data_IF_232850473046
#
_entry.id   IF_232850473046
#
_cell.length_a   1.000
_cell.length_b   1.000
_cell.length_c   1.000
_cell.angle_alpha   90.00
_cell.angle_beta   90.00
_cell.angle_gamma   90.00
#
_symmetry.space_group_name_H-M   'P 1'
#
loop_
_entity.id
_entity.type
_entity.pdbx_description
1 polymer ?
#
# COMPACT_ATOMS: atom_id res chain seq x y z
N UNK A 1 -8.15 -9.52 20.69
CA UNK A 1 -7.37 -8.76 20.36
C UNK A 1 -6.80 -8.31 21.75
N UNK A 2 -5.21 -7.50 21.78
CA UNK A 2 -4.63 -7.27 22.67
C UNK A 2 -4.46 -5.49 22.35
N UNK A 3 -4.20 -5.21 23.55
CA UNK A 3 -3.98 -3.11 23.95
C UNK A 3 -3.04 -2.87 22.79
N UNK A 4 -1.46 -3.87 23.07
CA UNK A 4 -0.61 -3.86 22.23
C UNK A 4 -1.16 -4.24 21.01
N UNK A 5 -2.00 -4.80 20.22
CA UNK A 5 -2.12 -4.75 18.70
C UNK A 5 -3.02 -4.12 18.45
N UNK A 6 -3.69 -3.55 19.44
CA UNK A 6 -4.78 -2.32 19.08
C UNK A 6 -4.42 -0.68 18.94
N UNK A 7 -3.32 -1.24 20.01
CA UNK A 7 -2.32 0.29 19.73
C UNK A 7 -1.57 0.33 18.56
N UNK A 8 -1.27 -0.79 18.16
CA UNK A 8 -0.39 -1.06 16.68
C UNK A 8 -1.48 -0.63 15.39
N UNK A 9 -2.31 -1.19 15.47
CA UNK A 9 -3.60 -0.98 14.16
C UNK A 9 -3.79 0.49 14.13
N UNK A 10 -4.31 1.22 15.50
CA UNK A 10 -4.06 2.83 15.51
C UNK A 10 -3.41 3.79 15.11
N UNK A 11 -2.06 3.40 15.64
CA UNK A 11 -0.64 3.69 14.85
C UNK A 11 -0.79 3.93 13.26
N UNK A 12 -1.11 2.93 12.62
CA UNK A 12 -0.97 2.21 11.43
C UNK A 12 -2.65 2.97 10.50
N UNK A 13 -3.18 3.05 11.01
CA UNK A 13 -4.43 3.53 10.43
C UNK A 13 -4.31 5.41 10.56
N UNK A 14 -3.63 5.98 11.27
CA UNK A 14 -2.99 7.64 11.89
C UNK A 14 -2.57 7.62 10.32
N UNK A 15 -1.52 6.89 10.06
CA UNK A 15 -0.06 7.14 8.68
C UNK A 15 -1.18 6.97 7.66
N UNK A 16 -2.26 6.17 7.64
CA UNK A 16 -2.88 6.60 6.28
C UNK A 16 -3.73 7.69 6.36
N UNK A 17 -4.02 7.99 7.62
CA UNK A 17 -5.04 9.19 8.05
C UNK A 17 -3.98 10.21 7.39
N UNK A 18 -2.93 10.94 7.92
CA UNK A 18 -1.95 11.30 7.25
C UNK A 18 -1.30 11.67 6.02
N UNK A 19 -1.71 10.55 5.75
CA UNK A 19 -1.17 10.45 4.19
C UNK A 19 -2.51 11.19 3.15
N UNK A 20 -3.33 11.50 3.45
CA UNK A 20 -4.11 11.81 2.63
C UNK A 20 -3.70 13.07 2.22
N UNK A 21 -4.83 13.12 0.89
CA UNK A 21 -4.39 14.49 0.28
C UNK A 21 -5.82 15.39 -0.13
N UNK A 22 -5.52 16.57 -0.12
CA UNK A 22 -6.50 17.77 -0.09
C UNK A 22 -6.93 17.83 -1.23
N UNK A 23 -6.00 16.86 -2.27
CA UNK A 23 -6.40 17.04 -3.72
C UNK A 23 -5.40 16.22 -4.57
N UNK A 24 -5.72 15.78 -5.71
CA UNK A 24 -5.07 14.48 -5.93
C UNK A 24 -5.57 14.56 -7.35
N UNK A 25 -4.70 15.00 -8.35
CA UNK A 25 -5.06 15.22 -9.76
C UNK A 25 -4.26 13.87 -10.37
N UNK A 26 -4.49 13.60 -11.78
CA UNK A 26 -3.74 12.29 -12.58
C UNK A 26 -2.41 12.42 -12.55
N UNK A 27 -2.38 13.57 -12.95
CA UNK A 27 -0.76 13.87 -12.86
C UNK A 27 0.00 13.86 -11.58
N UNK A 28 -0.88 14.39 -10.53
CA UNK A 28 -0.11 14.02 -8.84
C UNK A 28 0.37 12.51 -8.74
N UNK A 29 -0.98 11.88 -9.56
CA UNK A 29 -0.46 10.21 -9.01
C UNK A 29 0.40 9.37 -9.88
N UNK A 30 0.37 10.08 -10.85
CA UNK A 30 1.84 9.92 -11.91
C UNK A 30 3.22 10.71 -11.21
N UNK A 31 2.73 11.63 -11.00
CA UNK A 31 4.16 11.96 -10.59
C UNK A 31 4.84 11.53 -8.94
N UNK A 32 3.52 11.07 -8.17
CA UNK A 32 3.68 10.15 -7.14
C UNK A 32 4.53 8.69 -7.43
N UNK A 33 3.72 8.14 -8.55
CA UNK A 33 4.44 7.21 -8.81
C UNK A 33 6.10 7.29 -9.11
N UNK A 34 6.76 8.21 -9.73
CA UNK A 34 7.59 8.58 -10.19
C UNK A 34 8.93 9.10 -8.78
N UNK A 35 8.38 9.23 -8.25
CA UNK A 35 8.43 9.79 -6.40
C UNK A 35 9.22 8.23 -5.97
N UNK A 36 8.03 7.71 -5.52
CA UNK A 36 7.88 6.77 -5.06
C UNK A 36 9.30 5.60 -5.60
N UNK A 37 9.20 5.42 -7.22
CA UNK A 37 10.33 4.52 -7.87
C UNK A 37 11.53 5.51 -7.77
N UNK A 38 11.73 7.01 -7.69
CA UNK A 38 13.39 7.04 -7.37
C UNK A 38 13.89 6.94 -6.00
N UNK A 39 12.76 6.59 -5.33
CA UNK A 39 12.79 6.99 -3.75
C UNK A 39 13.39 5.19 -3.24
N UNK A 40 12.91 4.47 -4.29
CA UNK A 40 12.98 2.99 -4.62
C UNK A 40 14.54 2.47 -4.89
N UNK A 41 15.24 3.22 -6.04
CA UNK A 41 16.27 3.37 -6.22
C UNK A 41 17.53 3.81 -5.98
N UNK A 42 17.17 4.77 -5.36
CA UNK A 42 18.06 5.49 -4.32
C UNK A 42 18.32 4.57 -3.20
N UNK A 43 17.37 4.06 -2.49
CA UNK A 43 17.59 3.13 -1.15
C UNK A 43 18.54 1.80 -2.16
N UNK A 44 18.52 1.39 -3.65
CA UNK A 44 18.78 0.24 -3.81
C UNK A 44 17.75 -0.75 -3.44
N UNK A 45 16.61 -0.87 -3.66
CA UNK A 45 15.78 -1.45 -3.52
C UNK A 45 15.37 -2.42 -4.55
N UNK A 46 15.13 -3.75 -4.50
CA UNK A 46 14.41 -4.67 -5.72
C UNK A 46 13.53 -4.52 -5.54
N UNK A 47 12.71 -3.72 -5.52
CA UNK A 47 10.86 -3.58 -5.84
C UNK A 47 10.20 -3.43 -7.14
N UNK A 48 9.06 -3.97 -7.36
CA UNK A 48 8.41 -3.52 -8.44
C UNK A 48 6.89 -2.32 -7.77
N UNK A 49 6.77 -1.31 -8.45
CA UNK A 49 6.06 -0.12 -7.82
C UNK A 49 4.88 0.31 -8.69
N UNK A 50 3.67 0.71 -7.99
CA UNK A 50 2.55 0.83 -8.80
C UNK A 50 1.69 1.94 -7.85
N UNK A 51 0.80 2.40 -8.95
CA UNK A 51 -0.24 3.64 -8.60
C UNK A 51 -1.06 3.01 -8.99
N UNK A 52 -2.52 2.89 -8.75
CA UNK A 52 -3.93 2.96 -9.43
C UNK A 52 -4.69 3.81 -9.05
N UNK A 53 -5.37 4.55 -10.28
CA UNK A 53 -6.37 5.50 -9.59
C UNK A 53 -8.06 4.73 -10.35
N UNK A 54 -8.77 4.61 -9.11
CA UNK A 54 -9.69 3.45 -9.15
C UNK A 54 -8.77 1.87 -9.96
N UNK A 55 -9.62 1.31 -10.69
CA UNK A 55 -9.24 0.26 -11.35
C UNK A 55 -8.12 0.67 -12.48
N UNK A 56 -7.90 1.82 -12.58
CA UNK A 56 -6.98 1.91 -14.04
C UNK A 56 -5.66 1.64 -12.92
N UNK A 57 -5.04 1.00 -14.11
CA UNK A 57 -2.93 0.53 -13.50
C UNK A 57 -2.87 2.24 -14.00
N UNK A 58 -2.37 3.12 -13.28
CA UNK A 58 -1.50 4.33 -13.73
C UNK A 58 0.00 4.36 -14.22
N UNK A 59 0.21 3.74 -12.95
CA UNK A 59 2.30 3.88 -12.70
C UNK A 59 1.87 2.07 -12.54
N UNK A 60 3.17 2.10 -13.29
CA UNK A 60 3.59 0.36 -13.05
C UNK A 60 5.21 -0.16 -13.48
N UNK A 61 6.27 0.19 -12.73
CA UNK A 61 7.07 -0.04 -13.18
C UNK A 61 8.16 -1.09 -12.12
N UNK A 62 9.01 -2.59 -11.90
CA UNK A 62 9.76 -3.12 -11.67
C UNK A 62 11.54 -2.90 -11.83
N UNK A 63 11.84 -2.87 -11.00
CA UNK A 63 13.49 -2.28 -10.51
C UNK A 63 14.15 -3.49 -11.12
N UNK A 64 15.37 -3.54 -11.71
CA UNK A 64 16.21 -4.70 -11.50
C UNK A 64 16.10 -5.70 -10.40
N UNK A 65 15.66 -7.05 -10.78
CA UNK A 65 15.86 -8.18 -9.88
C UNK A 65 14.53 -8.32 -9.37
N UNK A 66 13.41 -7.16 -9.71
CA UNK A 66 12.35 -7.96 -9.85
C UNK A 66 11.31 -9.00 -10.78
N UNK A 67 10.63 -9.67 -10.54
CA UNK A 67 10.18 -11.29 -11.41
C UNK A 67 8.61 -11.12 -11.23
N UNK A 68 8.12 -11.90 -12.13
CA UNK A 68 6.46 -11.93 -13.00
C UNK A 68 5.68 -11.69 -10.87
N UNK A 69 6.13 -12.48 -10.30
CA UNK A 69 6.04 -13.44 -9.01
C UNK A 69 5.13 -11.53 -8.07
N UNK A 70 5.95 -10.49 -8.30
CA UNK A 70 6.42 -9.33 -7.81
C UNK A 70 4.99 -8.73 -8.56
N UNK A 71 4.25 -9.02 -9.48
CA UNK A 71 3.59 -8.10 -10.27
C UNK A 71 2.13 -8.94 -9.82
N UNK A 72 2.09 -10.15 -9.49
CA UNK A 72 0.55 -10.99 -8.74
C UNK A 72 0.39 -10.30 -7.50
N UNK A 73 1.62 -10.11 -6.62
CA UNK A 73 1.50 -9.32 -5.64
C UNK A 73 0.61 -8.55 -5.08
N UNK A 74 1.72 -7.49 -6.23
CA UNK A 74 0.74 -6.08 -6.36
C UNK A 74 -0.25 -5.85 -6.54
N UNK A 75 -0.82 -7.12 -7.31
CA UNK A 75 -2.07 -6.58 -7.70
C UNK A 75 -3.03 -7.33 -6.59
N UNK A 76 -2.85 -7.92 -6.09
CA UNK A 76 -3.55 -8.81 -4.59
C UNK A 76 -3.39 -7.93 -3.69
N UNK A 77 -2.54 -6.70 -3.23
CA UNK A 77 -2.62 -5.66 -2.24
C UNK A 77 -3.22 -4.62 -2.68
N UNK A 78 -3.10 -4.35 -4.13
CA UNK A 78 -4.51 -3.31 -4.15
C UNK A 78 -5.66 -4.05 -4.67
N UNK A 79 -6.27 -5.03 -4.81
CA UNK A 79 -6.88 -5.73 -4.48
C UNK A 79 -8.16 -5.75 -2.91
N UNK A 80 -6.80 -5.56 -2.05
CA UNK A 80 -7.11 -5.80 -0.73
C UNK A 80 -7.78 -4.37 -0.15
N UNK A 81 -6.72 -3.25 -1.01
CA UNK A 81 -6.91 -1.57 -0.67
C UNK A 81 -7.95 -1.10 -1.35
N UNK A 82 -8.70 -1.81 -2.27
CA UNK A 82 -9.75 -1.65 -2.93
C UNK A 82 -11.06 -2.21 -2.41
N UNK A 83 -10.96 -2.75 -1.66
CA UNK A 83 -12.40 -3.83 -1.30
C UNK A 83 -12.41 -3.30 0.60
N UNK A 84 -11.66 -2.89 1.30
CA UNK A 84 -11.36 -2.76 2.66
C UNK A 84 -11.20 -1.20 2.61
N UNK A 85 -10.50 -0.16 1.75
CA UNK A 85 -10.18 1.16 2.03
C UNK A 85 -9.24 1.34 3.05
N UNK A 86 -8.37 -0.03 3.59
CA UNK A 86 -7.16 -0.27 4.63
C UNK A 86 -5.63 -0.02 4.00
N UNK A 87 -4.49 0.20 4.36
CA UNK A 87 -3.42 0.08 3.90
C UNK A 87 -3.79 -1.75 4.57
N UNK A 88 -2.31 -2.17 3.62
CA UNK A 88 -2.11 -3.92 3.68
C UNK A 88 -1.55 -3.93 5.30
N UNK A 89 -1.19 -3.07 5.12
CA UNK A 89 -0.24 -3.87 6.70
C UNK A 89 -0.94 -3.53 7.95
N UNK A 90 -2.25 -2.15 7.88
CA UNK A 90 -3.44 -2.71 8.43
C UNK A 90 -4.41 -4.37 8.84
N UNK A 91 -4.23 -4.23 7.23
CA UNK A 91 -4.78 -5.92 7.19
C UNK A 91 -4.25 -6.71 7.70
N UNK A 92 -2.65 -6.31 7.90
CA UNK A 92 -2.01 -7.54 8.09
C UNK A 92 -1.84 -7.63 9.84
N UNK A 93 -1.89 -6.74 10.16
CA UNK A 93 -2.22 -6.85 11.82
C UNK A 93 -3.44 -7.22 12.21
N UNK A 94 -4.67 -6.89 11.47
CA UNK A 94 -5.87 -7.81 11.91
C UNK A 94 -5.89 -9.10 12.15
N UNK A 95 -4.90 -9.31 10.76
CA UNK A 95 -4.76 -10.83 10.75
C UNK A 95 -3.93 -11.50 11.89
N UNK A 96 -3.07 -10.64 11.86
CA UNK A 96 -2.12 -11.04 13.07
C UNK A 96 -3.05 -11.37 14.37
N UNK A 97 -4.03 -10.68 14.42
CA UNK A 97 -4.61 -10.83 16.25
C UNK A 97 -5.67 -11.17 15.97
N UNK A 98 -6.24 -11.15 14.56
CA UNK A 98 -7.74 -12.43 14.67
C UNK A 98 -7.18 -13.30 13.38
N UNK A 99 -6.59 -14.89 13.78
CA UNK A 99 -5.90 -15.30 12.71
C UNK A 99 -7.23 -15.81 11.56
N UNK A 100 -8.12 -16.06 12.51
CA UNK A 100 -9.73 -16.95 11.86
C UNK A 100 -9.95 -15.52 11.21
N UNK A 101 -9.64 -14.50 11.07
CA UNK A 101 -10.75 -13.26 10.63
C UNK A 101 -11.09 -13.55 9.09
N UNK A 102 -10.25 -13.77 8.03
CA UNK A 102 -10.46 -13.89 6.71
C UNK A 102 -11.08 -15.48 6.44
N UNK A 103 -10.80 -16.06 7.12
CA UNK A 103 -11.85 -17.48 6.82
C UNK A 103 -13.82 -17.45 7.78
N UNK A 104 -13.73 -16.69 8.35
CA UNK A 104 -14.63 -16.11 9.32
C UNK A 104 -15.43 -15.43 7.72
N UNK A 105 -14.91 -14.64 7.54
CA UNK A 105 -15.60 -14.08 6.79
C UNK A 105 -15.68 -14.15 5.03
N UNK A 106 -15.14 -15.51 4.75
CA UNK A 106 -14.75 -15.59 3.61
C UNK A 106 -14.08 -14.52 2.63
N UNK A 107 -12.82 -14.16 3.32
CA UNK A 107 -12.16 -13.78 2.37
C UNK A 107 -11.02 -14.55 1.55
N UNK A 108 -10.91 -14.46 0.33
CA UNK A 108 -9.90 -15.08 -0.28
C UNK A 108 -8.50 -14.70 -0.37
N UNK A 109 -7.69 -15.00 0.51
CA UNK A 109 -6.34 -14.80 0.93
C UNK A 109 -5.41 -14.91 -0.65
N UNK A 110 -5.88 -15.51 -1.74
CA UNK A 110 -5.32 -15.76 -2.65
C UNK A 110 -5.51 -14.54 -3.36
N UNK A 111 -6.58 -13.73 -3.12
CA UNK A 111 -6.90 -12.90 -4.30
C UNK A 111 -6.96 -11.65 -3.31
N UNK A 112 -6.80 -11.29 -2.22
CA UNK A 112 -6.54 -10.45 -1.15
C UNK A 112 -5.11 -10.43 -0.51
N UNK A 113 -4.62 -10.07 -0.27
CA UNK A 113 -3.11 -9.95 0.37
C UNK A 113 -3.33 -8.75 1.21
N UNK A 114 -3.32 -9.34 2.70
CA UNK A 114 -3.26 -8.53 4.00
C UNK A 114 -1.77 -9.03 4.41
N UNK A 115 -0.89 -8.19 3.41
CA UNK A 115 0.58 -7.74 3.45
C UNK A 115 0.99 -6.99 3.22
N UNK A 116 1.48 -6.08 4.32
CA UNK A 116 2.06 -4.35 3.78
C UNK A 116 2.72 -4.37 3.04
N UNK A 117 2.65 -2.93 2.12
CA UNK A 117 3.13 -2.28 1.12
C UNK A 117 2.02 -1.42 0.32
N UNK A 118 0.63 -1.75 0.12
CA UNK A 118 0.23 -1.12 -0.42
C UNK A 118 -1.12 0.20 0.59
N UNK A 119 -0.95 1.44 0.15
CA UNK A 119 -2.00 1.91 1.18
C UNK A 119 -3.05 2.86 -0.16
N UNK A 120 -4.06 2.57 0.53
CA UNK A 120 -5.42 3.22 0.07
C UNK A 120 -4.57 4.82 -0.13
N UNK A 121 -5.11 5.99 -1.97
CA UNK A 121 -4.77 7.33 -1.89
C UNK A 121 -5.64 7.73 -1.57
N UNK A 122 -6.16 8.49 -0.48
CA UNK A 122 -7.74 9.33 -0.23
C UNK A 122 -7.64 10.36 -0.79
N UNK A 123 -8.40 11.11 -0.93
CA UNK A 123 -8.99 12.60 -0.89
C UNK A 123 -9.59 12.81 0.07
N UNK A 124 -9.55 13.77 1.11
CA UNK A 124 -10.00 13.36 2.39
C UNK A 124 -10.34 12.23 2.77
N UNK A 125 -11.71 11.72 2.76
CA UNK A 125 -11.90 10.67 3.14
C UNK A 125 -12.40 9.72 2.44
N UNK A 126 -12.15 10.07 0.97
CA UNK A 126 -12.56 9.24 0.28
C UNK A 126 -11.43 8.47 -0.76
N UNK A 127 -11.67 7.92 -0.85
CA UNK A 127 -10.57 6.37 -2.02
C UNK A 127 -11.08 6.77 -3.48
N UNK A 128 -9.46 7.01 -3.78
CA UNK A 128 -9.66 6.93 -5.45
C UNK A 128 -8.67 5.75 -5.90
N UNK A 129 -7.77 5.52 -5.07
CA UNK A 129 -6.59 4.37 -5.51
C UNK A 129 -6.20 4.06 -4.47
N UNK A 130 -5.05 3.08 -4.90
CA UNK A 130 -4.01 2.82 -3.98
C UNK A 130 -2.72 3.23 -4.88
N UNK A 131 -1.35 3.33 -3.63
CA UNK A 131 0.04 3.38 -4.02
C UNK A 131 0.51 2.14 -3.31
N UNK A 132 1.49 0.93 -4.05
CA UNK A 132 2.08 0.46 -3.29
C UNK A 132 3.43 -0.12 -4.09
N UNK A 133 4.15 -1.21 -3.18
CA UNK A 133 5.27 -1.42 -3.57
C UNK A 133 5.16 -3.25 -3.41
N UNK A 134 5.97 -4.19 -3.86
CA UNK A 134 6.48 -5.47 -3.68
C UNK A 134 7.45 -6.24 -3.61
N UNK A 135 8.38 -6.51 -3.09
CA UNK A 135 9.40 -6.99 -2.83
C UNK A 135 10.39 -6.67 -1.77
N UNK A 136 9.69 -6.60 -0.70
CA UNK A 136 11.10 -6.29 0.90
C UNK A 136 9.74 -7.23 1.76
N UNK A 137 10.06 -7.60 2.79
CA UNK A 137 9.71 -7.54 4.11
C UNK A 137 8.10 -6.33 4.23
N UNK A 138 7.23 -6.56 4.69
CA UNK A 138 6.31 -6.32 4.62
C UNK A 138 5.92 -4.35 5.44
N UNK A 139 6.72 -4.70 6.12
CA UNK A 139 6.96 -3.56 6.83
C UNK A 139 7.64 -2.54 6.47
N UNK A 140 8.97 -2.77 5.67
CA UNK A 140 9.71 -2.14 4.41
C UNK A 140 9.18 -1.55 3.37
N UNK A 141 8.13 -2.23 2.78
CA UNK A 141 7.47 -2.12 1.66
C UNK A 141 6.72 -0.99 2.28
N UNK A 142 5.84 -1.13 3.58
CA UNK A 142 4.93 -0.54 3.81
C UNK A 142 5.75 1.33 4.42
N UNK A 143 6.65 1.30 4.85
CA UNK A 143 7.73 2.66 5.21
C UNK A 143 8.01 3.25 3.84
N UNK A 144 8.26 2.34 2.94
CA UNK A 144 8.92 2.88 1.62
C UNK A 144 8.08 3.98 1.10
N UNK A 145 6.61 3.47 1.24
CA UNK A 145 5.41 3.84 -0.09
C UNK A 145 5.17 5.23 1.41
N UNK A 146 5.05 5.21 2.65
CA UNK A 146 4.72 6.13 3.35
C UNK A 146 5.78 7.26 3.31
N UNK A 147 7.35 6.98 3.49
CA UNK A 147 8.49 8.19 3.04
C UNK A 147 8.37 8.49 1.60
N UNK A 148 7.82 7.50 0.43
CA UNK A 148 7.49 8.83 -0.84
C UNK A 148 6.20 9.51 -0.77
N UNK A 149 5.18 9.24 0.15
CA UNK A 149 4.25 10.40 -0.10
C UNK A 149 4.53 11.31 0.44
N UNK A 150 5.69 11.27 2.28
CA UNK A 150 5.94 12.13 2.60
C UNK A 150 6.91 13.17 1.76
N UNK A 151 8.07 12.48 0.93
CA UNK A 151 8.61 13.27 0.67
C UNK A 151 8.26 14.22 -1.13
N UNK A 152 6.88 13.49 -1.85
CA UNK A 152 5.99 14.12 -2.62
C UNK A 152 5.63 15.37 -2.05
N UNK A 153 4.74 15.26 -0.89
CA UNK A 153 4.30 16.10 -0.01
C UNK A 153 4.96 17.20 -0.08
N UNK A 154 6.35 16.95 0.29
CA UNK A 154 6.85 18.15 0.51
C UNK A 154 7.88 19.05 -1.01
N UNK A 155 6.98 19.06 -1.34
CA UNK A 155 7.75 19.46 -2.83
C UNK A 155 6.57 20.21 -3.93
#
# INVERSE_FOLDING_TARGET
MTKESDGQIERVQAQTDEAAFVRLSQRDALDLGLCLLRLAEERRHKVLVGVDLGEQCLFRAGLPGTVSDHQYWIERKFAAVRRFGKSTMHLELLLNAEPRFAEERGIDLSTFAFVGGAIPLLVGSVLVGAIGVAGLHSHEDHRLVLDAIAAFKRH
#
